data_IF_693596393676
#
_entry.id   IF_693596393676
#
_cell.length_a   1.000
_cell.length_b   1.000
_cell.length_c   1.000
_cell.angle_alpha   90.00
_cell.angle_beta   90.00
_cell.angle_gamma   90.00
#
_symmetry.space_group_name_H-M   'P 1'
#
loop_
_entity.id
_entity.type
_entity.pdbx_description
1 polymer ?
#
# COMPACT_ATOMS: atom_id res chain seq x y z
N UNK A 1 12.63 -1.90 3.78
CA UNK A 1 11.92 -1.59 5.49
C UNK A 1 10.57 -2.19 5.11
N UNK A 2 10.32 -3.54 6.01
CA UNK A 2 8.65 -3.83 5.75
C UNK A 2 7.74 -2.70 7.03
N UNK A 3 6.85 -2.77 6.21
CA UNK A 3 5.06 -2.40 7.24
C UNK A 3 4.47 -2.84 7.22
N UNK A 4 4.00 -3.79 8.55
CA UNK A 4 2.83 -4.53 8.86
C UNK A 4 1.53 -3.66 8.97
N UNK A 5 0.59 -4.39 8.36
CA UNK A 5 -0.65 -3.78 8.68
C UNK A 5 -1.67 -4.76 9.48
N UNK A 6 -1.79 -5.24 10.75
CA UNK A 6 -2.60 -5.75 11.06
C UNK A 6 -4.10 -5.44 11.54
N UNK A 7 -4.49 -4.41 11.42
CA UNK A 7 -6.01 -4.09 11.38
C UNK A 7 -6.14 -3.03 10.57
N UNK A 8 -7.43 -2.53 9.80
CA UNK A 8 -7.38 -1.44 8.59
C UNK A 8 -7.79 -0.23 9.99
N UNK A 9 -8.05 -0.77 11.22
CA UNK A 9 -8.73 0.70 12.32
C UNK A 9 -6.92 1.42 12.20
N UNK A 10 -5.92 0.89 12.24
CA UNK A 10 -4.43 1.63 12.19
C UNK A 10 -4.37 2.68 10.67
N UNK A 11 -5.60 2.75 9.75
CA UNK A 11 -5.07 3.48 8.66
C UNK A 11 -6.44 4.60 9.21
N UNK A 12 -6.97 4.44 10.17
CA UNK A 12 -7.73 5.73 11.34
C UNK A 12 -7.12 6.81 12.02
N UNK A 13 -5.70 6.17 12.56
CA UNK A 13 -5.00 6.55 13.52
C UNK A 13 -4.17 7.34 12.84
N UNK A 14 -4.17 8.69 13.16
CA UNK A 14 -3.36 9.97 12.65
C UNK A 14 -1.96 9.61 12.60
N UNK A 15 -1.48 9.03 13.29
CA UNK A 15 -0.26 8.60 13.04
C UNK A 15 0.56 7.46 12.43
N UNK A 16 -0.20 6.24 12.57
CA UNK A 16 -0.20 5.22 11.30
C UNK A 16 -0.13 5.44 10.06
N UNK A 17 -1.37 6.45 10.12
CA UNK A 17 -2.06 6.60 8.58
C UNK A 17 -0.41 7.61 7.97
N UNK A 18 -0.07 8.64 8.67
CA UNK A 18 1.04 9.57 8.13
C UNK A 18 2.04 8.66 7.72
N UNK A 19 2.35 7.89 8.72
CA UNK A 19 3.99 6.90 8.59
C UNK A 19 3.41 5.99 7.42
N UNK A 20 2.10 5.00 7.03
CA UNK A 20 1.95 4.33 6.06
C UNK A 20 1.50 5.34 4.61
N UNK A 21 1.07 6.53 4.40
CA UNK A 21 1.41 7.63 3.48
C UNK A 21 2.53 7.70 3.39
N UNK A 22 3.79 8.27 4.12
CA UNK A 22 5.12 8.32 3.74
C UNK A 22 5.80 7.05 3.64
N UNK A 23 5.15 5.72 3.76
CA UNK A 23 5.90 4.60 3.32
C UNK A 23 5.31 4.11 1.77
N UNK A 24 4.27 4.68 1.23
CA UNK A 24 3.62 4.24 -0.08
C UNK A 24 4.01 5.72 -0.97
N UNK A 25 4.71 6.96 -1.03
CA UNK A 25 4.80 8.18 -1.47
C UNK A 25 5.21 8.14 -2.73
N UNK A 26 6.39 7.12 -2.34
CA UNK A 26 7.69 6.61 -3.51
C UNK A 26 6.81 5.33 -4.44
N UNK A 27 5.76 4.95 -4.26
CA UNK A 27 5.39 3.77 -5.00
C UNK A 27 4.29 3.80 -6.14
N UNK A 28 3.96 5.32 -5.70
CA UNK A 28 2.85 5.86 -6.37
C UNK A 28 1.38 5.42 -6.08
N UNK A 29 1.38 4.16 -4.87
CA UNK A 29 0.17 3.58 -4.67
C UNK A 29 -0.74 4.64 -3.28
N UNK A 30 -1.76 4.41 -2.79
CA UNK A 30 -2.71 5.02 -2.06
C UNK A 30 -3.50 3.90 -1.23
N UNK A 31 -3.36 3.87 0.01
CA UNK A 31 -4.07 2.98 0.53
C UNK A 31 -5.92 3.57 1.02
N UNK A 32 -6.89 2.91 0.66
CA UNK A 32 -8.33 3.04 1.37
C UNK A 32 -8.66 1.95 2.14
N UNK A 33 -9.34 2.10 3.48
CA UNK A 33 -9.63 0.97 3.78
C UNK A 33 -11.33 1.01 3.38
N UNK A 34 -11.50 -0.58 3.02
CA UNK A 34 -12.98 -0.99 2.14
C UNK A 34 -13.82 -1.15 3.31
N UNK A 35 -13.73 -1.86 4.59
CA UNK A 35 -14.02 -2.36 6.16
C UNK A 35 -13.13 -2.85 6.74
N UNK A 36 -13.56 -3.82 8.07
CA UNK A 36 -13.10 -3.84 9.12
C UNK A 36 -11.69 -4.96 9.07
N UNK A 37 -11.94 -5.42 8.10
CA UNK A 37 -10.69 -6.62 7.44
C UNK A 37 -10.26 -6.39 6.42
N UNK A 38 -10.75 -5.32 5.29
CA UNK A 38 -9.92 -5.38 4.20
C UNK A 38 -9.66 -3.38 3.77
N UNK A 39 -8.40 -3.45 2.64
CA UNK A 39 -8.46 -2.17 2.59
C UNK A 39 -7.98 -3.00 0.67
N UNK A 40 -7.73 -1.75 -0.13
CA UNK A 40 -7.16 -1.16 -1.31
C UNK A 40 -6.12 -0.94 -1.18
N UNK A 41 -5.34 -1.35 -1.89
CA UNK A 41 -4.13 -0.80 -2.53
C UNK A 41 -4.44 -0.12 -4.08
N UNK A 42 -4.30 0.93 -4.12
CA UNK A 42 -4.97 1.72 -5.48
C UNK A 42 -3.80 2.82 -5.89
N UNK A 43 -4.34 3.20 -7.23
CA UNK A 43 -3.63 3.96 -8.03
C UNK A 43 -4.28 4.49 -9.24
N UNK A 44 -3.99 5.42 -10.09
CA UNK A 44 -5.12 6.11 -10.97
C UNK A 44 -5.34 4.93 -12.44
N UNK A 45 -4.50 3.71 -11.92
CA UNK A 45 -4.33 2.35 -13.13
C UNK A 45 -4.82 1.14 -12.78
N UNK A 46 -4.53 0.81 -11.37
CA UNK A 46 -4.64 -0.31 -10.88
C UNK A 46 -5.06 -0.18 -9.07
N UNK A 47 -6.01 -1.56 -8.93
CA UNK A 47 -6.34 -1.89 -7.63
C UNK A 47 -5.95 -3.08 -7.32
N UNK A 48 -5.66 -3.05 -5.95
CA UNK A 48 -5.80 -4.53 -5.21
C UNK A 48 -6.36 -4.12 -3.93
N UNK A 49 -7.35 -5.57 -3.85
CA UNK A 49 -8.28 -5.58 -2.61
C UNK A 49 -7.55 -6.48 -1.66
N UNK A 50 -6.78 -6.31 -0.46
CA UNK A 50 -5.84 -7.07 0.57
C UNK A 50 -6.91 -7.40 1.88
N UNK A 51 -6.85 -8.54 2.30
CA UNK A 51 -6.89 -8.74 3.37
C UNK A 51 -6.17 -8.43 4.91
N UNK A 52 -6.40 -8.31 5.92
CA UNK A 52 -5.50 -7.85 6.91
C UNK A 52 -4.77 -8.97 7.38
N UNK A 53 -4.17 -9.57 8.35
CA UNK A 53 -3.18 -8.97 8.29
C UNK A 53 -2.36 -8.80 7.03
N UNK A 54 -1.42 -7.74 6.17
CA UNK A 54 -0.61 -7.85 5.45
C UNK A 54 0.44 -7.37 6.40
N UNK A 55 2.00 -7.62 4.84
CA UNK A 55 2.84 -7.30 5.25
C UNK A 55 3.63 -6.80 3.18
N UNK A 56 3.61 -5.26 3.97
CA UNK A 56 4.07 -4.35 2.18
C UNK A 56 6.14 -4.42 2.63
N UNK A 57 6.39 -4.76 1.32
CA UNK A 57 7.74 -4.95 1.71
C UNK A 57 8.16 -3.99 0.05
N UNK A 58 8.79 -2.89 0.36
CA UNK A 58 9.62 -2.07 -0.48
C UNK A 58 10.65 -2.39 -1.57
N UNK A 59 10.86 -2.72 -2.10
CA UNK A 59 12.02 -2.96 -3.19
C UNK A 59 12.72 -1.82 -4.40
N UNK A 60 13.84 -0.31 -3.34
CA UNK A 60 13.35 0.76 -4.28
C UNK A 60 14.26 0.79 -5.01
N UNK A 61 15.40 -0.27 -5.28
CA UNK A 61 16.41 -0.46 -6.30
C UNK A 61 15.46 -0.76 -7.63
N UNK A 62 14.79 -1.95 -7.39
CA UNK A 62 14.14 -2.60 -8.59
C UNK A 62 12.71 -2.16 -9.01
N UNK A 63 11.94 -0.76 -8.03
CA UNK A 63 11.13 -0.52 -8.34
C UNK A 63 9.95 -0.98 -7.92
N UNK A 64 9.76 -2.32 -6.65
CA UNK A 64 8.06 -2.72 -6.78
C UNK A 64 7.87 -2.94 -5.52
N UNK A 65 6.86 -3.10 -5.35
CA UNK A 65 5.48 -3.24 -3.74
C UNK A 65 5.73 -4.70 -3.61
N UNK A 66 6.12 -5.45 -2.67
CA UNK A 66 5.45 -6.71 -2.32
C UNK A 66 4.64 -6.45 -1.76
N UNK A 67 3.13 -7.38 -1.52
CA UNK A 67 2.15 -7.67 -0.95
C UNK A 67 2.24 -9.01 -0.56
N UNK A 68 2.42 -9.20 0.82
CA UNK A 68 2.00 -10.93 1.13
C UNK A 68 0.48 -10.57 2.30
N UNK A 69 -0.01 -11.02 1.84
CA UNK A 69 -1.27 -11.51 2.20
C UNK A 69 -2.13 -12.68 2.49
N UNK A 70 -2.96 -13.63 3.45
CA UNK A 70 -3.37 -14.52 2.84
C UNK A 70 -2.37 -15.77 2.60
N UNK A 71 -0.86 -16.00 3.29
CA UNK A 71 0.06 -16.86 2.43
C UNK A 71 0.49 -16.58 0.92
N UNK A 72 0.06 -15.97 0.29
CA UNK A 72 0.42 -15.21 -1.30
C UNK A 72 1.31 -14.12 -1.32
N UNK A 73 1.82 -14.39 -2.00
CA UNK A 73 2.86 -12.74 -2.29
C UNK A 73 2.24 -12.17 -3.69
N UNK A 74 1.64 -11.19 -3.63
CA UNK A 74 1.52 -10.04 -4.98
C UNK A 74 2.89 -8.93 -5.24
N UNK A 75 3.47 -8.94 -6.21
CA UNK A 75 3.71 -7.74 -6.87
C UNK A 75 3.93 -6.89 -7.46
N UNK A 76 3.40 -5.70 -7.19
CA UNK A 76 3.07 -4.38 -7.72
C UNK A 76 4.40 -3.10 -7.76
N UNK A 77 4.58 -3.13 -9.52
CA UNK A 77 5.56 -2.49 -10.16
C UNK A 77 5.28 -1.06 -9.87
N UNK A 78 6.42 0.09 -9.33
CA UNK A 78 6.23 1.33 -9.02
C UNK A 78 6.12 2.18 -9.84
N UNK A 79 4.77 3.09 -9.71
CA UNK A 79 3.93 3.63 -10.78
C UNK A 79 4.84 4.95 -10.86
N UNK A 80 5.11 5.89 -11.68
CA UNK A 80 5.72 7.08 -11.33
C UNK A 80 4.37 7.65 -11.20
N UNK A 81 4.13 8.34 -10.25
CA UNK A 81 3.30 9.59 -10.32
C UNK A 81 3.13 10.63 -11.09
N UNK A 82 2.42 10.01 -12.42
CA UNK A 82 2.86 11.12 -13.47
C UNK A 82 2.40 12.51 -13.31
N UNK A 83 3.14 14.00 -12.77
CA UNK A 83 2.80 15.05 -12.70
C UNK A 83 1.87 15.44 -13.30
N UNK A 84 0.37 15.85 -13.51
CA UNK A 84 -0.22 16.27 -14.12
C UNK A 84 0.37 17.75 -14.41
N UNK A 85 0.61 17.78 -15.83
CA UNK A 85 1.28 18.99 -16.55
C UNK A 85 -0.10 19.84 -16.71
N UNK A 86 -0.26 20.65 -15.35
CA UNK A 86 -1.09 21.68 -15.07
C UNK A 86 -0.93 22.76 -16.82
#
# INVERSE_FOLDING_TARGET
MPLLISDTSELQDATRLAETQIYLRATGYDLQPVDDQHFLIANSVTSLQVRVPVLLTRYDREQFLSVHADGETTTLPYIKKTPLRQ
#
